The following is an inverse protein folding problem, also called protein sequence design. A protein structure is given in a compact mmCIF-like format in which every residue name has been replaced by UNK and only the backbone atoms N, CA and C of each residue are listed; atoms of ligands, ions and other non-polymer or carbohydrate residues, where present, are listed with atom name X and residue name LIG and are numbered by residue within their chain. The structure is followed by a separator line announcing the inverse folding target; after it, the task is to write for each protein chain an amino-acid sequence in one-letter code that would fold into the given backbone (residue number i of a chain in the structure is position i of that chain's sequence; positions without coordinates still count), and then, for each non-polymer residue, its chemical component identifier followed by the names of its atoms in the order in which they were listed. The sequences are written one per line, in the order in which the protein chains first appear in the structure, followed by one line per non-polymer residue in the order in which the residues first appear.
data_IF_630085043336
#
_entry.id   IF_630085043336
#
_cell.length_a   1.000
_cell.length_b   1.000
_cell.length_c   1.000
_cell.angle_alpha   90.00
_cell.angle_beta   90.00
_cell.angle_gamma   90.00
#
_symmetry.space_group_name_H-M   'P 1'
#
loop_
_entity.id
_entity.type
_entity.pdbx_description
1 polymer ?
#
# COMPACT_ATOMS: atom_id res chain seq x y z
N UNK A 1 1.24 -20.15 0.57
CA UNK A 1 0.47 -19.67 1.77
C UNK A 1 1.07 -18.01 1.44
N UNK A 2 0.43 -17.16 1.44
CA UNK A 2 0.78 -15.83 1.86
C UNK A 2 0.71 -15.41 3.29
N UNK A 3 2.13 -15.17 3.65
CA UNK A 3 2.51 -14.47 4.99
C UNK A 3 3.45 -13.16 5.12
N UNK A 4 2.67 -12.38 6.22
CA UNK A 4 3.50 -11.28 6.13
C UNK A 4 4.68 -11.35 7.17
N UNK A 5 6.06 -11.63 6.85
CA UNK A 5 7.17 -11.55 8.38
C UNK A 5 6.98 -10.16 8.72
N UNK A 6 7.93 -10.00 9.85
CA UNK A 6 7.99 -8.75 10.50
C UNK A 6 8.95 -8.93 10.66
N UNK A 7 10.36 -9.71 10.79
CA UNK A 7 11.56 -9.91 10.90
C UNK A 7 12.03 -10.54 9.94
N UNK A 8 13.42 -10.60 10.11
CA UNK A 8 14.60 -11.73 8.82
C UNK A 8 13.81 -12.98 9.74
N UNK A 9 13.99 -14.15 8.47
CA UNK A 9 13.49 -15.57 8.77
C UNK A 9 14.49 -16.49 8.30
N UNK A 10 15.46 -17.23 8.61
CA UNK A 10 16.22 -18.14 7.52
C UNK A 10 14.96 -19.34 7.56
N UNK A 11 14.80 -19.65 5.63
CA UNK A 11 14.17 -20.95 5.31
C UNK A 11 15.06 -21.43 4.48
N UNK A 12 14.17 -22.99 3.74
CA UNK A 12 15.38 -23.24 3.15
C UNK A 12 16.21 -23.19 1.68
N UNK A 13 15.41 -21.49 0.97
CA UNK A 13 15.81 -21.19 0.10
C UNK A 13 16.93 -19.87 0.59
N UNK A 14 17.09 -20.09 1.20
CA UNK A 14 18.17 -19.06 2.44
C UNK A 14 17.36 -17.95 3.10
N UNK A 15 17.56 -16.53 3.20
CA UNK A 15 17.31 -15.90 4.09
C UNK A 15 16.02 -15.18 3.64
N UNK A 16 14.93 -15.27 4.16
CA UNK A 16 13.91 -14.07 3.61
C UNK A 16 13.50 -12.57 4.17
N UNK A 17 13.61 -11.21 3.84
CA UNK A 17 13.38 -10.45 4.36
C UNK A 17 12.20 -10.06 4.89
N UNK A 18 11.69 -8.76 6.30
CA UNK A 18 10.41 -8.53 6.33
C UNK A 18 9.98 -8.25 5.48
N UNK A 19 8.13 -8.87 5.19
CA UNK A 19 7.86 -8.01 3.86
C UNK A 19 6.82 -9.41 4.22
N UNK A 20 5.82 -9.55 2.45
CA UNK A 20 4.86 -10.27 2.01
C UNK A 20 5.85 -11.47 1.32
N UNK A 21 5.44 -13.12 1.55
CA UNK A 21 5.81 -13.73 1.18
C UNK A 21 4.74 -14.73 0.57
N UNK A 22 5.01 -15.36 -0.24
CA UNK A 22 3.97 -16.95 -0.75
C UNK A 22 5.20 -18.20 -0.20
N UNK A 23 4.83 -18.96 0.99
CA UNK A 23 5.63 -19.80 1.13
C UNK A 23 4.89 -21.25 1.45
N UNK A 24 5.75 -22.03 1.43
CA UNK A 24 5.02 -23.53 1.50
C UNK A 24 4.36 -23.55 2.65
N UNK A 25 2.93 -24.12 2.54
CA UNK A 25 1.98 -24.27 4.01
C UNK A 25 2.43 -24.29 5.17
N UNK A 26 3.01 -25.71 4.93
CA UNK A 26 3.69 -26.39 6.46
C UNK A 26 4.96 -25.23 7.30
N UNK A 27 6.05 -24.56 6.27
CA UNK A 27 6.50 -23.82 6.57
C UNK A 27 5.90 -22.56 6.76
N UNK A 28 4.88 -21.95 6.61
CA UNK A 28 4.39 -21.25 7.00
C UNK A 28 3.42 -20.77 8.02
N UNK A 29 3.21 -21.95 8.51
CA UNK A 29 2.26 -22.32 9.58
C UNK A 29 3.28 -22.47 10.92
N UNK A 30 4.33 -22.70 10.82
CA UNK A 30 5.35 -22.94 11.52
C UNK A 30 6.25 -21.11 11.49
N UNK A 31 6.28 -20.50 10.98
CA UNK A 31 6.88 -19.14 11.52
C UNK A 31 5.65 -18.46 11.79
N UNK A 32 4.27 -18.59 11.36
CA UNK A 32 3.31 -18.33 12.12
C UNK A 32 2.75 -18.71 13.77
N UNK A 33 3.30 -19.51 13.96
CA UNK A 33 3.08 -20.09 15.34
C UNK A 33 3.98 -19.94 16.05
N UNK A 34 4.91 -19.47 15.49
CA UNK A 34 6.47 -19.10 16.44
C UNK A 34 6.23 -17.59 16.68
N UNK A 35 5.17 -16.54 16.13
CA UNK A 35 4.78 -15.31 15.87
C UNK A 35 5.70 -14.52 14.98
N UNK A 36 6.79 -15.37 14.15
CA UNK A 36 7.29 -14.52 13.22
C UNK A 36 6.49 -13.74 12.38
N UNK A 37 5.36 -14.40 11.74
CA UNK A 37 4.67 -14.14 10.54
C UNK A 37 3.50 -13.86 10.73
N UNK A 38 2.72 -13.02 10.16
CA UNK A 38 1.35 -12.98 9.95
C UNK A 38 0.46 -13.73 8.82
N UNK A 39 -0.33 -14.77 8.81
CA UNK A 39 -1.13 -14.72 7.58
C UNK A 39 -1.74 -14.00 7.12
N UNK A 40 -1.85 -13.85 5.35
CA UNK A 40 -2.38 -12.77 4.44
C UNK A 40 -3.06 -13.51 3.68
N UNK A 41 -4.71 -13.06 4.31
CA UNK A 41 -5.78 -14.07 3.61
C UNK A 41 -6.08 -13.43 1.84
N UNK A 42 -5.64 -14.63 1.02
CA UNK A 42 -5.70 -14.10 -0.20
C UNK A 42 -7.17 -14.05 -0.55
N UNK A 43 -8.27 -14.02 -0.04
CA UNK A 43 -9.47 -13.30 0.08
C UNK A 43 -10.36 -12.16 0.31
N UNK A 44 -9.22 -11.61 1.02
CA UNK A 44 -9.29 -10.05 1.13
C UNK A 44 -8.79 -9.46 -0.35
N UNK A 45 -9.56 -9.31 -1.37
CA UNK A 45 -9.29 -8.91 -2.77
C UNK A 45 -10.37 -7.24 -2.35
N UNK A 46 -9.47 -6.39 -1.91
CA UNK A 46 -9.94 -5.30 -2.30
C UNK A 46 -10.82 -5.27 -3.39
N UNK A 47 -11.96 -5.72 -3.80
CA UNK A 47 -13.06 -5.70 -4.92
C UNK A 47 -13.57 -4.10 -4.09
N UNK A 48 -12.48 -3.23 -4.57
CA UNK A 48 -12.54 -1.64 -4.51
C UNK A 48 -12.56 -1.39 -5.73
N UNK A 49 -13.70 -1.24 -6.95
CA UNK A 49 -13.62 -0.07 -7.44
C UNK A 49 -12.54 0.21 -8.71
N UNK A 50 -12.66 -0.84 -10.33
CA UNK A 50 -12.75 -0.82 -11.36
C UNK A 50 -12.98 1.01 -11.41
N UNK A 51 -12.29 1.80 -10.85
CA UNK A 51 -12.74 3.38 -11.37
C UNK A 51 -12.16 3.91 -12.71
N UNK A 52 -12.82 3.81 -13.68
CA UNK A 52 -12.81 4.42 -14.65
C UNK A 52 -12.44 5.27 -14.68
N UNK A 53 -11.22 5.79 -15.33
CA UNK A 53 -10.71 7.35 -15.27
C UNK A 53 -11.46 8.24 -16.12
N UNK A 54 -12.66 8.57 -15.25
CA UNK A 54 -14.05 9.41 -16.14
C UNK A 54 -13.02 10.92 -16.28
N UNK A 55 -13.12 11.60 -17.42
CA UNK A 55 -12.09 12.58 -17.62
C UNK A 55 -12.00 13.68 -16.57
N UNK A 56 -10.92 13.81 -16.60
CA UNK A 56 -10.31 15.25 -15.12
C UNK A 56 -11.01 16.28 -15.53
N UNK A 57 -11.83 16.97 -14.77
CA UNK A 57 -12.18 18.13 -14.68
C UNK A 57 -11.45 18.64 -14.88
N UNK A 58 -10.98 19.94 -15.82
CA UNK A 58 -9.91 20.97 -16.33
C UNK A 58 -10.05 21.72 -15.06
N UNK A 59 -9.19 22.23 -14.27
CA UNK A 59 -9.34 23.28 -13.17
C UNK A 59 -8.81 24.21 -13.73
N UNK A 60 -10.09 25.47 -14.44
CA UNK A 60 -10.14 26.19 -14.72
C UNK A 60 -9.77 27.32 -13.70
N UNK A 61 -8.37 27.65 -14.02
CA UNK A 61 -7.41 28.80 -12.80
C UNK A 61 -8.52 30.23 -13.68
N UNK A 62 -9.00 30.50 -11.89
CA UNK A 62 -9.98 31.42 -11.76
C UNK A 62 -8.85 32.90 -12.16
N UNK A 63 -9.58 34.10 -12.75
CA UNK A 63 -8.30 35.43 -12.68
C UNK A 63 -8.28 35.83 -11.33
N UNK A 64 -6.95 36.37 -10.90
CA UNK A 64 -6.89 36.92 -9.78
C UNK A 64 -7.40 38.65 -9.49
N UNK A 65 -7.59 39.05 -8.07
CA UNK A 65 -8.37 40.14 -8.61
C UNK A 65 -7.37 40.96 -8.62
N UNK A 66 -7.27 42.45 -9.32
CA UNK A 66 -6.16 43.34 -9.42
C UNK A 66 -6.61 44.58 -7.94
N UNK A 67 -5.74 43.89 -7.18
CA UNK A 67 -5.22 45.19 -6.36
C UNK A 67 -5.46 46.55 -6.48
N UNK A 68 -6.53 47.87 -6.00
CA UNK A 68 -6.22 49.05 -6.24
C UNK A 68 -5.60 49.74 -5.68
N UNK A 69 -5.17 50.76 -6.60
CA UNK A 69 -4.23 51.91 -6.65
C UNK A 69 -4.55 53.01 -4.98
N UNK A 70 -4.16 52.98 -4.29
CA UNK A 70 -3.98 54.04 -3.30
C UNK A 70 -2.97 55.06 -3.25
N UNK A 71 -3.90 56.05 -3.65
CA UNK A 71 -3.56 57.86 -3.85
C UNK A 71 -3.52 58.28 -2.21
N UNK A 72 -2.56 59.23 -2.31
CA UNK A 72 -2.30 59.94 -1.15
C UNK A 72 -1.37 59.57 0.08
N UNK A 73 0.02 60.18 0.30
CA UNK A 73 -0.28 61.67 0.62
C UNK A 73 1.01 62.41 0.65
#
# INVERSE_FOLDING_TARGET
MRVRLHSLAAGPDGVLQPGEHDLAEAFARALVAGGYAVPIDADATPESAETDPGPEPETTEAPRPATPKRKGK
#
